data_IF_502426961437
#
_entry.id   IF_502426961437
#
_cell.length_a   1.000
_cell.length_b   1.000
_cell.length_c   1.000
_cell.angle_alpha   90.00
_cell.angle_beta   90.00
_cell.angle_gamma   90.00
#
_symmetry.space_group_name_H-M   'P 1'
#
loop_
_entity.id
_entity.type
_entity.pdbx_description
1 polymer ?
#
# COMPACT_ATOMS: atom_id res chain seq x y z
N UNK A 1 3.89 -7.91 23.84
CA UNK A 1 3.32 -8.66 23.17
C UNK A 1 2.38 -7.43 22.90
N UNK A 2 1.91 -6.88 21.90
CA UNK A 2 0.92 -6.23 21.24
C UNK A 2 -0.13 -6.92 20.31
N UNK A 3 -1.33 -7.61 20.53
CA UNK A 3 -1.74 -8.57 19.51
C UNK A 3 -2.27 -7.52 18.37
N UNK A 4 -2.26 -7.68 17.13
CA UNK A 4 -2.57 -7.03 15.85
C UNK A 4 -4.18 -7.22 15.89
N UNK A 5 -4.74 -6.54 17.16
CA UNK A 5 -6.45 -6.89 17.17
C UNK A 5 -7.42 -6.01 15.67
N UNK A 6 -8.00 -7.27 15.46
CA UNK A 6 -8.96 -6.92 14.37
C UNK A 6 -8.45 -6.92 12.96
N UNK A 7 -9.43 -8.10 12.41
CA UNK A 7 -9.28 -7.69 10.52
C UNK A 7 -9.53 -6.79 10.09
N UNK A 8 -9.09 -5.89 9.26
CA UNK A 8 -9.24 -4.98 8.45
C UNK A 8 -10.49 -4.63 8.51
N UNK A 9 -11.25 -3.56 8.95
CA UNK A 9 -12.60 -3.21 8.67
C UNK A 9 -12.86 -2.42 7.12
N UNK A 10 -13.43 -4.25 6.63
CA UNK A 10 -14.17 -3.90 5.42
C UNK A 10 -14.06 -2.42 4.81
N UNK A 11 -13.61 -1.67 3.94
CA UNK A 11 -13.55 -0.53 3.08
C UNK A 11 -15.53 -0.91 2.89
N UNK A 12 -15.98 0.37 3.16
CA UNK A 12 -17.88 0.73 3.04
C UNK A 12 -17.44 0.23 1.37
N UNK A 13 -18.67 -0.37 0.89
CA UNK A 13 -19.12 -0.27 -0.50
C UNK A 13 -18.98 0.78 -1.62
N UNK A 14 -19.00 1.93 -0.65
CA UNK A 14 -19.40 3.26 -1.40
C UNK A 14 -17.85 4.39 -0.75
N UNK A 15 -16.67 3.64 -0.48
CA UNK A 15 -15.72 4.21 0.00
C UNK A 15 -14.82 5.23 -1.08
N UNK A 16 -14.74 6.68 -1.15
CA UNK A 16 -14.37 7.35 -1.46
C UNK A 16 -12.93 6.83 -2.21
N UNK A 17 -12.48 7.42 -3.61
CA UNK A 17 -10.64 7.35 -4.11
C UNK A 17 -10.07 7.56 -2.79
N UNK A 18 -10.16 8.70 -1.97
CA UNK A 18 -9.10 8.66 -0.74
C UNK A 18 -8.94 8.03 0.16
N UNK A 19 -9.97 7.75 0.71
CA UNK A 19 -9.79 6.25 1.83
C UNK A 19 -9.39 4.89 1.13
N UNK A 20 -9.64 4.58 -0.20
CA UNK A 20 -9.27 3.52 -0.96
C UNK A 20 -7.83 3.62 -0.98
N UNK A 21 -7.48 5.03 -1.45
CA UNK A 21 -5.90 4.88 -1.22
C UNK A 21 -5.29 4.91 -0.08
N UNK A 22 -5.68 5.47 0.93
CA UNK A 22 -5.02 5.63 2.24
C UNK A 22 -5.10 3.75 2.72
N UNK A 23 -6.41 3.56 2.69
CA UNK A 23 -6.66 1.97 3.08
C UNK A 23 -5.19 1.37 2.71
N UNK A 24 -5.23 1.48 1.40
CA UNK A 24 -4.42 0.73 0.26
C UNK A 24 -3.14 0.45 0.70
N UNK A 25 -2.23 2.13 1.04
CA UNK A 25 -1.08 2.46 1.41
C UNK A 25 -0.77 1.78 2.87
N UNK A 26 -1.90 1.81 4.01
CA UNK A 26 -1.50 1.26 5.34
C UNK A 26 -1.52 -0.64 5.35
N UNK A 27 -1.97 -0.82 4.10
CA UNK A 27 -2.44 -2.04 4.22
C UNK A 27 -0.99 -2.73 3.15
N UNK A 28 0.14 -2.02 2.70
CA UNK A 28 1.24 -1.71 2.31
C UNK A 28 1.97 -2.08 3.30
N UNK A 29 2.44 -1.15 4.66
CA UNK A 29 3.17 -1.17 5.71
C UNK A 29 2.59 -2.65 6.27
N UNK A 30 1.53 -2.89 6.53
CA UNK A 30 1.21 -4.12 7.22
C UNK A 30 1.85 -5.45 6.69
N UNK A 31 1.56 -5.89 5.28
CA UNK A 31 1.67 -6.70 4.70
C UNK A 31 3.28 -6.95 4.84
N UNK A 32 4.38 -5.71 4.62
CA UNK A 32 5.89 -5.69 5.09
C UNK A 32 5.72 -6.17 6.42
N UNK A 33 5.06 -5.78 7.23
CA UNK A 33 6.12 -6.54 9.03
C UNK A 33 5.52 -7.14 8.59
N UNK A 34 4.07 -8.06 8.43
CA UNK A 34 3.73 -9.82 8.57
C UNK A 34 4.50 -10.62 8.01
N UNK A 35 4.92 -10.21 6.92
CA UNK A 35 5.89 -10.93 5.88
C UNK A 35 7.39 -11.11 6.56
N UNK A 36 7.89 -10.01 7.21
CA UNK A 36 9.05 -9.97 7.42
C UNK A 36 9.13 -10.30 9.51
N UNK A 37 7.90 -11.01 9.51
CA UNK A 37 7.59 -11.22 11.49
C UNK A 37 8.27 -10.13 12.42
N UNK A 38 8.25 -8.86 11.77
CA UNK A 38 8.49 -7.62 12.61
C UNK A 38 7.70 -6.91 13.45
N UNK A 39 8.39 -6.50 14.55
CA UNK A 39 7.87 -6.13 15.65
C UNK A 39 7.17 -4.48 15.12
N UNK A 40 6.08 -4.34 15.62
CA UNK A 40 6.00 -2.29 15.49
C UNK A 40 7.34 -1.76 15.63
N UNK A 41 7.99 -1.77 16.77
CA UNK A 41 9.15 -1.08 17.35
C UNK A 41 10.40 -1.28 16.52
N UNK A 42 10.39 -2.28 15.82
CA UNK A 42 11.70 -2.33 14.98
C UNK A 42 11.39 -1.81 13.44
N UNK A 43 10.08 -2.15 13.03
CA UNK A 43 9.65 -1.22 11.79
C UNK A 43 9.36 0.27 12.26
N UNK A 44 9.18 0.83 13.59
CA UNK A 44 8.89 2.16 13.97
C UNK A 44 10.52 2.69 13.77
N UNK A 45 11.60 2.26 14.22
CA UNK A 45 12.74 2.54 14.05
C UNK A 45 13.51 2.40 12.67
N UNK A 46 12.77 1.38 11.82
CA UNK A 46 13.64 1.24 10.07
C UNK A 46 13.13 1.77 9.68
N UNK A 47 11.96 2.62 9.53
CA UNK A 47 11.30 3.53 8.76
C UNK A 47 11.58 5.40 9.43
N UNK A 48 11.93 4.90 10.67
CA UNK A 48 12.19 6.74 11.27
C UNK A 48 10.85 7.46 11.67
N UNK A 49 10.00 6.37 12.35
CA UNK A 49 8.73 6.87 12.21
C UNK A 49 8.64 6.70 13.92
N UNK A 50 7.98 7.92 14.66
CA UNK A 50 7.20 8.05 15.93
C UNK A 50 6.24 6.67 16.00
N UNK A 51 6.84 5.69 17.13
CA UNK A 51 5.18 4.34 17.50
C UNK A 51 4.39 4.56 17.60
N UNK A 52 3.79 6.22 17.75
CA UNK A 52 2.49 6.30 17.79
C UNK A 52 2.02 6.46 15.86
N UNK A 53 2.72 6.93 15.06
CA UNK A 53 1.99 6.83 13.88
C UNK A 53 2.44 4.97 13.39
N UNK A 54 3.16 4.05 13.44
CA UNK A 54 3.22 3.28 13.09
C UNK A 54 2.10 2.34 13.92
N UNK A 55 1.76 2.73 15.08
CA UNK A 55 0.50 2.15 15.79
C UNK A 55 -0.69 2.46 14.89
N UNK A 56 -0.64 3.76 14.58
CA UNK A 56 -2.07 4.30 13.84
C UNK A 56 -2.20 3.37 12.06
N UNK A 57 -1.13 3.34 11.81
CA UNK A 57 -0.33 2.77 10.42
C UNK A 57 -1.21 1.32 10.48
N UNK A 58 -0.80 0.64 11.20
CA UNK A 58 -0.76 -1.03 11.12
C UNK A 58 -1.98 -1.30 11.82
N UNK A 59 -2.97 -0.60 12.40
CA UNK A 59 -4.42 -0.71 12.94
C UNK A 59 -5.13 -0.12 12.08
N UNK A 60 -4.85 0.66 10.59
CA UNK A 60 -5.49 1.24 9.61
C UNK A 60 -6.35 2.00 10.14
N UNK A 61 -5.65 3.41 11.50
CA UNK A 61 -6.77 4.53 11.33
C UNK A 61 -6.48 5.47 10.44
N UNK A 62 -7.10 5.50 9.08
CA UNK A 62 -6.98 6.09 7.91
C UNK A 62 -7.25 8.04 8.08
N UNK A 63 -7.90 8.22 9.27
CA UNK A 63 -8.35 9.13 9.02
C UNK A 63 -7.53 10.66 10.12
N UNK A 64 -6.38 9.82 10.72
CA UNK A 64 -5.38 10.94 10.74
C UNK A 64 -4.29 11.30 10.18
N UNK A 65 -4.50 10.74 8.85
CA UNK A 65 -3.55 10.84 7.31
C UNK A 65 -4.24 11.40 6.43
N UNK A 66 -3.17 11.88 5.49
CA UNK A 66 -3.76 12.61 3.93
C UNK A 66 -2.96 11.50 3.28
N UNK A 67 -3.23 11.55 2.15
CA UNK A 67 -2.71 10.38 1.42
C UNK A 67 -1.37 10.70 1.18
N UNK A 68 -1.25 12.04 0.62
CA UNK A 68 0.42 12.44 0.48
C UNK A 68 1.17 11.98 2.06
N UNK A 69 0.47 12.13 2.78
CA UNK A 69 1.63 11.82 4.17
C UNK A 69 1.87 10.44 4.48
N UNK A 70 0.88 9.52 3.88
CA UNK A 70 1.16 7.77 3.61
C UNK A 70 2.41 7.93 2.76
N UNK A 71 2.15 8.72 1.63
CA UNK A 71 3.03 8.60 0.07
C UNK A 71 4.20 8.52 0.95
N UNK A 72 4.56 9.59 1.38
CA UNK A 72 5.91 9.84 1.99
C UNK A 72 6.63 8.68 2.74
N UNK A 73 5.72 7.72 4.11
CA UNK A 73 5.89 7.00 4.31
C UNK A 73 6.62 5.99 3.57
N UNK A 74 5.55 5.50 2.64
CA UNK A 74 6.07 4.79 1.82
C UNK A 74 7.20 4.67 0.62
N UNK A 75 7.17 6.03 0.90
CA UNK A 75 8.54 6.10 -0.25
C UNK A 75 9.97 5.67 0.51
N UNK A 76 9.87 6.34 1.96
CA UNK A 76 11.08 5.78 2.84
C UNK A 76 11.12 3.92 2.96
N UNK A 77 9.41 3.34 2.98
CA UNK A 77 9.53 1.95 2.79
C UNK A 77 10.39 1.51 1.71
N UNK A 78 9.90 1.95 0.81
CA UNK A 78 10.86 1.93 -1.05
C UNK A 78 12.34 2.17 -1.25
N UNK A 79 13.19 3.29 -0.34
CA UNK A 79 14.30 2.91 -0.22
C UNK A 79 15.15 1.85 0.47
N UNK A 80 14.24 0.82 1.13
CA UNK A 80 14.75 -0.08 1.99
C UNK A 80 14.15 -1.51 1.37
N UNK A 81 13.09 -1.65 0.71
CA UNK A 81 12.26 -2.27 -0.03
C UNK A 81 12.03 -2.98 -1.22
N UNK A 82 12.30 -3.59 -2.06
CA UNK A 82 12.18 -3.39 -3.77
C UNK A 82 10.51 -3.50 -3.73
N UNK A 83 10.04 -4.61 -3.09
CA UNK A 83 8.75 -5.05 -3.08
C UNK A 83 7.55 -3.53 -3.04
N UNK A 84 8.10 -2.48 -2.19
CA UNK A 84 7.11 -1.58 -1.45
C UNK A 84 7.44 -0.86 -3.25
N UNK A 85 9.00 -0.42 -3.45
CA UNK A 85 8.90 0.15 -4.12
C UNK A 85 8.54 0.03 -6.16
N UNK A 86 7.98 -1.29 -5.97
CA UNK A 86 7.38 -1.40 -7.31
C UNK A 86 6.38 -1.90 -6.89
N UNK A 87 5.51 -1.84 -6.15
CA UNK A 87 4.05 -1.88 -5.67
C UNK A 87 3.84 -0.43 -5.74
N UNK A 88 4.71 0.82 -5.42
CA UNK A 88 4.22 2.42 -5.20
C UNK A 88 4.12 2.35 -6.95
N UNK A 89 5.13 2.05 -7.91
CA UNK A 89 5.13 2.28 -9.54
C UNK A 89 3.92 1.71 -9.95
N UNK A 90 3.75 0.45 -9.77
CA UNK A 90 2.75 0.11 -10.84
C UNK A 90 0.96 1.11 -9.96
N UNK A 91 0.95 1.20 -8.88
CA UNK A 91 0.15 2.01 -8.58
C UNK A 91 -0.19 3.49 -8.75
N UNK A 92 1.07 3.92 -9.30
CA UNK A 92 1.37 5.38 -10.11
C UNK A 92 1.13 5.33 -11.36
N UNK A 93 1.38 4.25 -11.93
CA UNK A 93 1.38 4.35 -13.28
C UNK A 93 0.03 3.58 -13.55
N UNK A 94 -0.66 2.91 -12.88
CA UNK A 94 -1.93 3.14 -12.86
C UNK A 94 -2.57 3.97 -13.20
N UNK A 95 -2.60 5.34 -11.71
CA UNK A 95 -3.00 6.61 -11.70
C UNK A 95 -2.47 7.52 -12.88
N UNK A 96 -1.46 7.71 -13.18
CA UNK A 96 -1.15 7.98 -14.58
C UNK A 96 -1.61 7.76 -15.88
N UNK A 97 -1.43 6.94 -15.76
CA UNK A 97 -2.05 5.76 -17.53
C UNK A 97 -3.63 6.57 -17.50
N UNK A 98 -3.89 6.09 -18.63
CA UNK A 98 -5.12 6.44 -19.16
C UNK A 98 -5.99 5.31 -18.36
N UNK A 99 -7.28 5.68 -18.33
CA UNK A 99 -8.13 4.65 -17.45
C UNK A 99 -8.63 3.93 -18.61
N UNK A 100 -8.27 2.64 -18.35
CA UNK A 100 -8.09 1.99 -19.32
C UNK A 100 -9.45 0.74 -19.24
N UNK A 101 -10.41 0.46 -19.57
CA UNK A 101 -11.78 -0.67 -19.59
C UNK A 101 -11.09 -2.44 -19.65
N UNK A 102 -11.44 -2.75 -18.75
CA UNK A 102 -11.39 -4.00 -18.53
C UNK A 102 -10.90 -5.03 -19.84
N UNK A 103 -11.75 -4.47 -20.74
CA UNK A 103 -11.40 -5.19 -22.31
C UNK A 103 -10.09 -5.14 -22.87
N UNK A 104 -10.09 -3.15 -22.58
CA UNK A 104 -8.65 -2.93 -23.41
C UNK A 104 -7.57 -3.83 -22.81
N UNK A 105 -7.38 -4.24 -21.27
CA UNK A 105 -6.20 -4.77 -20.29
C UNK A 105 -5.93 -6.05 -20.99
N UNK A 106 -7.32 -7.00 -21.05
CA UNK A 106 -7.10 -8.03 -21.87
C UNK A 106 -6.65 -8.49 -23.16
N UNK A 107 -7.28 -7.17 -23.62
CA UNK A 107 -6.28 -7.15 -25.10
C UNK A 107 -5.13 -6.69 -25.05
N UNK A 108 -4.50 -6.14 -24.24
CA UNK A 108 -3.53 -5.94 -24.69
C UNK A 108 -3.05 -7.28 -24.19
N UNK A 109 -2.77 -7.64 -23.20
CA UNK A 109 -2.00 -8.69 -22.66
C UNK A 109 -2.00 -9.73 -23.47
N UNK A 110 -3.26 -10.42 -24.53
CA UNK A 110 -3.37 -11.32 -25.37
C UNK A 110 -2.29 -10.70 -26.14
N UNK A 111 -1.79 -9.17 -26.90
CA UNK A 111 -1.14 -8.75 -27.96
C UNK A 111 0.34 -9.07 -27.46
N UNK A 112 0.67 -8.68 -26.01
CA UNK A 112 1.76 -9.23 -25.42
C UNK A 112 2.48 -10.38 -25.70
N UNK A 113 1.76 -11.57 -25.49
CA UNK A 113 1.71 -13.33 -25.16
C UNK A 113 2.02 -13.43 -26.57
N UNK A 114 1.58 -13.02 -27.80
CA UNK A 114 1.90 -13.05 -29.21
C UNK A 114 3.29 -12.35 -29.87
N UNK A 115 3.49 -11.56 -29.23
CA UNK A 115 4.86 -10.69 -29.47
C UNK A 115 6.01 -11.42 -28.88
N UNK A 116 6.30 -12.04 -27.48
CA UNK A 116 6.97 -13.29 -26.97
C UNK A 116 6.77 -14.69 -27.02
N UNK A 117 6.33 -14.88 -27.54
CA UNK A 117 5.85 -16.63 -28.39
C UNK A 117 6.31 -16.87 -29.91
#
# INVERSE_FOLDING_TARGET
MGKLKKIPQALPEDASFDEMMKFSLCKLFVRFVVKNKMKAIEFSEMVELPKTRVSDILNYKTDNYTVDRLLLYANKLAEIDPQTKEHLHLMFGILSGPVRSVRETKQIEKELLLKHG
#
